data_IF_602680431547
#
_entry.id   IF_602680431547
#
_cell.length_a   1.000
_cell.length_b   1.000
_cell.length_c   1.000
_cell.angle_alpha   90.00
_cell.angle_beta   90.00
_cell.angle_gamma   90.00
#
_symmetry.space_group_name_H-M   'P 1'
#
loop_
_entity.id
_entity.type
_entity.pdbx_description
1 polymer ?
#
# COMPACT_ATOMS: atom_id res chain seq x y z
N UNK A 1 -1.49 0.15 -14.07
CA UNK A 1 -1.61 1.33 -12.61
C UNK A 1 -2.72 0.69 -12.12
N UNK A 2 -2.54 0.16 -10.95
CA UNK A 2 -2.94 -0.28 -9.74
C UNK A 2 -3.29 0.80 -9.01
N UNK A 3 -4.73 0.92 -8.30
CA UNK A 3 -4.72 1.34 -7.57
C UNK A 3 -5.07 1.43 -6.20
N UNK A 4 -4.06 1.55 -5.15
CA UNK A 4 -4.12 0.94 -3.81
C UNK A 4 -4.98 2.18 -2.58
N UNK A 5 -5.96 1.57 -2.19
CA UNK A 5 -6.61 2.67 -0.93
C UNK A 5 -7.05 1.63 -0.01
N UNK A 6 -7.42 2.03 1.12
CA UNK A 6 -7.89 1.35 2.37
C UNK A 6 -9.15 0.50 1.93
N UNK A 7 -9.61 0.16 0.79
CA UNK A 7 -10.54 -0.61 0.20
C UNK A 7 -9.85 -1.83 -0.40
N UNK A 8 -8.85 -1.21 -0.79
CA UNK A 8 -7.84 -2.40 -1.69
C UNK A 8 -8.24 -3.66 -0.46
N UNK A 9 -8.25 -5.02 -1.70
CA UNK A 9 -7.87 -6.51 -0.47
C UNK A 9 -6.73 -6.32 -0.41
N UNK A 10 -6.35 -7.22 0.69
CA UNK A 10 -5.06 -7.67 1.46
C UNK A 10 -4.51 -7.95 0.53
N UNK A 11 -5.15 -8.98 -0.63
CA UNK A 11 -4.33 -9.84 -1.36
C UNK A 11 -3.47 -9.48 -2.47
N UNK A 12 -4.29 -8.14 -2.76
CA UNK A 12 -3.70 -6.91 -3.95
C UNK A 12 -3.13 -6.25 -3.41
N UNK A 13 -2.78 -5.99 -1.71
CA UNK A 13 -1.57 -5.30 -1.60
C UNK A 13 -0.50 -6.02 -0.95
N UNK A 14 -0.53 -7.37 -1.12
CA UNK A 14 0.51 -8.53 -1.01
C UNK A 14 0.79 -8.91 -2.35
N UNK A 15 0.59 -8.73 -3.39
CA UNK A 15 0.66 -8.62 -4.70
C UNK A 15 1.82 -7.33 -5.26
N UNK A 16 1.73 -6.18 -4.54
CA UNK A 16 2.35 -5.25 -4.81
C UNK A 16 3.81 -5.43 -5.01
N UNK A 17 4.62 -4.97 -6.10
CA UNK A 17 6.28 -5.32 -6.26
C UNK A 17 6.99 -4.12 -6.88
N UNK A 18 7.84 -4.48 -6.10
CA UNK A 18 8.86 -2.91 -6.61
C UNK A 18 8.73 -2.85 -8.40
N UNK A 19 8.74 -1.72 -8.80
CA UNK A 19 8.98 -1.67 -9.96
C UNK A 19 7.38 -1.44 -10.42
N UNK A 20 6.32 -1.57 -9.71
CA UNK A 20 4.85 -1.95 -10.31
C UNK A 20 4.24 -0.22 -10.48
N UNK A 21 3.92 0.10 -10.83
CA UNK A 21 2.73 1.50 -11.07
C UNK A 21 1.70 1.43 -10.05
N UNK A 22 1.94 2.01 -9.03
CA UNK A 22 0.75 2.37 -8.53
C UNK A 22 0.02 3.32 -8.16
N UNK A 23 -1.32 4.11 -7.56
CA UNK A 23 -1.76 5.41 -7.55
C UNK A 23 -2.30 5.16 -6.02
N UNK A 24 -2.66 6.25 -5.32
CA UNK A 24 -4.05 6.61 -4.19
C UNK A 24 -5.06 7.03 -4.52
N UNK A 25 -5.04 7.07 -5.89
CA UNK A 25 -6.63 7.84 -6.58
C UNK A 25 -7.14 8.65 -6.19
N UNK A 26 -6.33 10.07 -5.63
CA UNK A 26 -5.91 11.00 -5.00
C UNK A 26 -4.71 12.52 -5.63
N UNK A 27 -4.34 11.75 -6.51
CA UNK A 27 -2.85 12.12 -7.12
C UNK A 27 -2.05 12.08 -6.69
N UNK A 28 -1.50 11.48 -6.10
CA UNK A 28 -0.35 10.30 -5.44
C UNK A 28 -0.11 9.33 -6.40
N UNK A 29 0.62 9.07 -7.46
CA UNK A 29 0.92 8.25 -8.04
C UNK A 29 2.37 7.92 -8.53
N UNK A 30 3.20 6.84 -8.63
CA UNK A 30 4.33 6.33 -9.08
C UNK A 30 4.74 5.08 -9.01
N UNK A 31 5.74 4.28 -9.38
CA UNK A 31 6.45 3.39 -9.79
C UNK A 31 7.22 3.45 -7.97
N UNK A 32 6.52 1.67 -7.51
CA UNK A 32 6.87 1.41 -6.24
C UNK A 32 8.64 1.29 -6.39
N UNK A 33 9.14 1.92 -5.49
CA UNK A 33 10.79 1.75 -5.25
C UNK A 33 11.02 0.76 -3.89
N UNK A 34 10.27 0.79 -2.92
CA UNK A 34 10.57 -0.36 -1.46
C UNK A 34 8.73 -0.10 -1.07
N UNK A 35 8.80 -1.33 -0.59
CA UNK A 35 7.40 -2.47 0.19
C UNK A 35 7.88 -2.35 1.67
N UNK A 36 7.12 -1.62 2.67
CA UNK A 36 6.94 -2.00 4.33
C UNK A 36 6.15 -2.20 4.26
N UNK A 37 5.90 -3.38 5.11
CA UNK A 37 4.54 -4.17 5.99
C UNK A 37 5.03 -3.78 7.29
N UNK A 38 4.09 -3.19 7.88
CA UNK A 38 4.08 -3.52 9.64
C UNK A 38 2.84 -4.13 9.95
N UNK A 39 2.80 -5.23 10.76
CA UNK A 39 1.98 -5.33 11.62
C UNK A 39 1.68 -5.32 12.98
N UNK A 40 0.76 -4.80 13.35
CA UNK A 40 0.48 -4.31 15.08
C UNK A 40 -0.59 -4.59 15.70
N UNK A 41 -0.97 -4.61 16.87
CA UNK A 41 -1.75 -4.96 17.81
C UNK A 41 -3.50 -4.47 17.24
N UNK A 42 -4.36 -5.51 16.26
CA UNK A 42 -5.13 -4.93 15.78
C UNK A 42 -5.29 -4.07 14.31
N UNK A 43 -4.34 -4.36 13.63
CA UNK A 43 -3.73 -3.75 12.53
C UNK A 43 -2.95 -4.02 11.80
N UNK A 44 -2.90 -4.19 10.32
CA UNK A 44 -1.94 -4.14 9.38
C UNK A 44 -1.60 -3.01 8.59
N UNK A 45 -0.47 -2.42 8.06
CA UNK A 45 -0.27 -1.34 8.01
C UNK A 45 0.87 -1.89 6.43
N UNK A 46 0.32 -0.98 4.94
CA UNK A 46 1.56 -1.27 3.86
C UNK A 46 2.03 0.15 3.65
N UNK A 47 3.23 0.37 3.43
CA UNK A 47 3.92 1.76 3.00
C UNK A 47 4.99 1.55 1.79
N UNK A 48 4.12 1.75 0.50
CA UNK A 48 4.64 1.73 -0.65
C UNK A 48 5.63 3.19 -0.57
N UNK A 49 6.89 2.57 -0.88
CA UNK A 49 7.79 4.39 -1.21
C UNK A 49 8.06 4.05 -2.54
N UNK A 50 7.20 5.65 -3.55
CA UNK A 50 7.40 5.77 -4.55
C UNK A 50 8.64 6.03 -4.69
N UNK A 51 9.22 6.11 -6.53
CA UNK A 51 10.34 6.27 -7.17
C UNK A 51 9.70 8.16 -7.46
N UNK A 52 10.71 8.79 -6.78
CA UNK A 52 10.56 10.45 -7.06
C UNK A 52 9.84 10.93 -5.46
N UNK A 53 10.19 10.19 -4.05
CA UNK A 53 10.08 10.10 -3.21
C UNK A 53 8.68 10.42 -2.38
N UNK A 54 7.61 9.96 -3.15
CA UNK A 54 5.91 10.20 -2.88
C UNK A 54 5.86 8.43 -1.89
N UNK A 55 5.61 8.15 -0.88
CA UNK A 55 4.49 7.12 -0.69
C UNK A 55 3.15 7.23 -0.33
N UNK A 56 2.86 6.04 -0.73
CA UNK A 56 1.48 5.42 -0.57
C UNK A 56 1.33 4.36 1.24
N UNK A 57 0.51 4.91 1.76
CA UNK A 57 0.23 4.20 3.15
C UNK A 57 -1.47 3.73 2.79
N UNK A 58 -1.61 2.40 3.34
CA UNK A 58 -2.93 1.73 3.40
C UNK A 58 -2.62 0.71 4.69
N UNK A 59 -3.66 1.12 5.57
CA UNK A 59 -4.04 0.28 6.49
C UNK A 59 -5.39 -0.24 6.89
N UNK A 60 -4.91 -1.62 7.67
CA UNK A 60 -6.38 -2.35 7.55
C UNK A 60 -6.42 -2.82 9.15
N UNK A 61 -7.62 -2.02 9.36
CA UNK A 61 -7.68 -2.61 10.72
C UNK A 61 -8.24 -4.15 10.51
N UNK A 62 -7.49 -5.22 11.51
CA UNK A 62 -7.91 -6.39 11.63
C UNK A 62 -8.80 -6.39 12.82
N UNK A 63 -10.00 -7.06 12.40
CA UNK A 63 -11.41 -7.04 13.54
C UNK A 63 -10.57 -8.31 14.05
N UNK A 64 -10.51 -8.60 15.37
CA UNK A 64 -10.58 -10.17 16.14
C UNK A 64 -11.97 -10.13 16.28
N UNK A 65 -12.65 -10.84 15.80
CA UNK A 65 -14.02 -11.26 16.22
C UNK A 65 -14.14 -12.27 17.53
#
# INVERSE_FOLDING_TARGET
>A
MKILNDNTPTGELNDVKIGDSISNGIGTFGEVEAVNFESGDGFWQYTFALVGGGFIQVKKTIQTC
#
